data_IF_618733116192
#
_entry.id   IF_618733116192
#
_cell.length_a   1.000
_cell.length_b   1.000
_cell.length_c   1.000
_cell.angle_alpha   90.00
_cell.angle_beta   90.00
_cell.angle_gamma   90.00
#
_symmetry.space_group_name_H-M   'P 1'
#
loop_
_entity.id
_entity.type
_entity.pdbx_description
1 polymer ?
#
# COMPACT_ATOMS: atom_id res chain seq x y z
N UNK A 1 -1.22 -13.44 10.78
CA UNK A 1 -1.41 -12.22 9.96
C UNK A 1 -1.65 -13.36 8.64
N UNK A 2 -2.53 -12.73 7.92
CA UNK A 2 -2.60 -13.56 6.28
C UNK A 2 -1.96 -12.25 5.30
N UNK A 3 -1.27 -12.49 5.40
CA UNK A 3 -0.79 -11.17 3.72
C UNK A 3 -0.20 -12.72 2.53
N UNK A 4 -0.91 -11.90 1.85
CA UNK A 4 -0.32 -12.67 0.66
C UNK A 4 0.88 -12.29 -0.07
N UNK A 5 1.49 -13.17 -1.29
CA UNK A 5 2.30 -12.67 -1.49
C UNK A 5 2.62 -11.33 -1.69
N UNK A 6 1.66 -10.84 -2.44
CA UNK A 6 1.41 -9.94 -3.38
C UNK A 6 1.20 -8.41 -2.27
N UNK A 7 0.64 -8.63 -1.35
CA UNK A 7 0.16 -7.50 0.10
C UNK A 7 1.52 -7.38 0.44
N UNK A 8 2.63 -8.55 0.79
CA UNK A 8 3.89 -8.60 1.14
C UNK A 8 4.86 -7.37 0.62
N UNK A 9 4.40 -7.98 -0.62
CA UNK A 9 5.18 -7.15 -1.91
C UNK A 9 4.94 -5.57 -2.27
N UNK A 10 3.50 -4.99 -1.98
CA UNK A 10 2.90 -4.26 -1.43
C UNK A 10 4.00 -3.16 -0.24
N UNK A 11 3.90 -3.86 0.72
CA UNK A 11 4.95 -3.35 2.05
C UNK A 11 6.40 -2.76 1.68
N UNK A 12 6.91 -4.08 0.92
CA UNK A 12 8.15 -4.18 0.73
C UNK A 12 8.50 -3.04 -0.28
N UNK A 13 7.68 -2.63 -1.02
CA UNK A 13 8.17 -1.97 -2.32
C UNK A 13 7.95 -0.13 -1.60
N UNK A 14 6.92 -0.05 -1.05
CA UNK A 14 6.40 1.04 -0.23
C UNK A 14 7.85 1.61 0.41
N UNK A 15 8.52 0.19 1.74
CA UNK A 15 9.34 0.64 2.25
C UNK A 15 10.56 1.19 1.98
N UNK A 16 10.77 0.61 0.54
CA UNK A 16 12.21 0.76 -0.32
C UNK A 16 12.22 1.56 -1.57
N UNK A 17 11.11 2.08 -1.51
CA UNK A 17 10.76 3.19 -2.50
C UNK A 17 10.62 2.59 -4.08
N UNK A 18 10.16 1.44 -3.98
CA UNK A 18 9.79 0.98 -5.50
C UNK A 18 8.61 0.61 -5.86
N UNK A 19 8.71 2.33 -6.85
CA UNK A 19 7.32 2.41 -7.45
C UNK A 19 6.92 1.07 -7.95
N UNK A 20 7.88 0.46 -9.07
CA UNK A 20 7.58 -0.53 -9.99
C UNK A 20 6.86 -1.92 -9.07
N UNK A 21 7.84 -1.93 -7.99
CA UNK A 21 7.28 -3.56 -6.92
C UNK A 21 5.97 -3.10 -6.46
N UNK A 22 5.85 -1.82 -6.26
CA UNK A 22 4.52 -1.63 -5.58
C UNK A 22 3.40 -1.85 -6.41
N UNK A 23 3.30 -1.17 -7.71
CA UNK A 23 2.34 -1.11 -8.99
C UNK A 23 2.61 -2.41 -9.72
N UNK A 24 3.18 -3.75 -9.36
CA UNK A 24 3.42 -4.67 -10.32
C UNK A 24 2.52 -5.84 -8.80
N UNK A 25 2.74 -5.74 -8.02
CA UNK A 25 1.78 -6.07 -6.29
C UNK A 25 0.77 -5.67 -6.22
N UNK A 26 0.13 -4.49 -6.45
CA UNK A 26 -1.10 -3.88 -6.81
C UNK A 26 -1.93 -4.66 -7.89
N UNK A 27 -1.06 -4.35 -9.09
CA UNK A 27 -1.88 -5.73 -10.10
C UNK A 27 -2.03 -7.10 -10.18
N UNK A 28 -1.73 -7.70 -8.90
CA UNK A 28 -1.15 -9.01 -8.68
C UNK A 28 -2.52 -9.31 -7.52
N UNK A 29 -3.34 -7.84 -7.16
CA UNK A 29 -4.47 -8.32 -6.07
C UNK A 29 -3.81 -8.09 -4.88
N UNK A 30 -2.56 -7.62 -4.37
CA UNK A 30 -2.30 -7.01 -3.00
C UNK A 30 -2.96 -6.25 -2.70
N UNK A 31 -3.24 -6.25 -1.13
CA UNK A 31 -4.00 -5.40 -0.13
C UNK A 31 -2.73 -4.11 0.37
N UNK A 32 -2.84 -3.07 -0.90
CA UNK A 32 -2.44 -1.75 -0.06
C UNK A 32 -2.93 -1.38 1.32
N UNK A 33 -3.94 -1.88 2.14
CA UNK A 33 -3.99 -1.91 3.78
C UNK A 33 -3.00 -2.76 4.45
N UNK A 34 -1.85 -3.40 4.02
CA UNK A 34 -1.18 -4.26 4.63
C UNK A 34 -0.28 -3.92 5.68
N UNK A 35 -0.74 -4.16 6.76
CA UNK A 35 -0.07 -4.00 7.81
C UNK A 35 1.57 -4.71 7.95
N UNK A 36 2.38 -4.41 8.80
CA UNK A 36 3.60 -5.27 9.13
C UNK A 36 3.47 -5.80 10.68
N UNK A 37 4.29 -6.74 10.92
CA UNK A 37 3.99 -6.98 12.67
C UNK A 37 3.87 -5.35 13.70
N UNK A 38 4.60 -4.35 13.60
CA UNK A 38 4.48 -3.06 14.19
C UNK A 38 2.92 -2.43 14.10
N UNK A 39 2.17 -3.00 13.18
CA UNK A 39 0.91 -1.97 12.99
C UNK A 39 1.05 -1.01 11.66
N UNK A 40 2.47 -1.24 10.64
CA UNK A 40 2.46 -0.19 10.22
C UNK A 40 2.11 -0.40 8.67
N UNK A 41 1.33 0.48 7.95
CA UNK A 41 0.70 0.17 6.79
C UNK A 41 1.38 0.86 5.69
N UNK A 42 1.54 0.43 4.28
CA UNK A 42 2.73 0.52 3.52
C UNK A 42 2.49 1.90 2.84
N UNK A 43 1.52 2.31 3.21
CA UNK A 43 1.36 3.94 3.00
C UNK A 43 2.17 4.94 3.92
N UNK A 44 1.82 4.46 5.62
CA UNK A 44 2.76 5.27 6.49
C UNK A 44 4.38 5.28 6.22
N UNK A 45 4.69 3.88 5.44
CA UNK A 45 6.13 3.75 5.23
C UNK A 45 6.62 4.71 3.95
N UNK A 46 5.70 4.66 2.70
CA UNK A 46 6.06 5.53 1.60
C UNK A 46 5.74 6.96 2.21
N UNK A 47 4.94 7.41 3.12
CA UNK A 47 4.85 8.93 3.69
C UNK A 47 6.36 8.84 4.45
N UNK A 48 7.06 7.99 5.14
CA UNK A 48 7.95 8.59 5.79
C UNK A 48 9.55 8.37 4.87
N UNK A 49 9.72 7.94 3.66
CA UNK A 49 10.35 7.51 3.39
C UNK A 49 10.10 8.96 2.09
N UNK A 50 9.26 9.90 1.97
CA UNK A 50 8.98 10.58 1.22
C UNK A 50 8.83 10.28 -0.68
N UNK A 51 8.26 8.70 -0.40
CA UNK A 51 7.98 8.13 -1.92
C UNK A 51 6.98 8.65 -2.17
N UNK A 52 6.78 10.40 -2.73
CA UNK A 52 5.21 10.89 -3.66
C UNK A 52 4.49 10.32 -4.63
N UNK A 53 5.16 9.41 -5.47
CA UNK A 53 4.40 8.62 -6.30
C UNK A 53 3.87 7.42 -5.67
N UNK A 54 4.49 6.89 -4.62
CA UNK A 54 3.93 6.22 -4.02
C UNK A 54 2.94 6.17 -3.47
N UNK A 55 2.83 7.06 -2.68
CA UNK A 55 1.76 7.47 -1.79
C UNK A 55 0.34 7.86 -2.70
N UNK A 56 0.73 8.38 -3.51
CA UNK A 56 -0.32 8.75 -5.09
C UNK A 56 -0.60 7.32 -5.27
N UNK A 57 -0.48 6.20 -5.44
CA UNK A 57 -1.02 4.49 -5.78
C UNK A 57 -1.45 4.20 -4.86
N UNK A 58 -0.80 4.49 -3.58
CA UNK A 58 -1.63 3.51 -2.73
C UNK A 58 -2.92 4.13 -1.90
N UNK A 59 -2.75 5.63 -1.94
CA UNK A 59 -3.74 6.03 -1.90
C UNK A 59 -5.12 6.19 -2.80
N UNK A 60 -4.83 5.81 -3.97
CA UNK A 60 -6.11 5.88 -4.71
C UNK A 60 -6.63 4.50 -4.74
N UNK A 61 -6.20 3.51 -4.17
CA UNK A 61 -6.28 1.98 -3.98
C UNK A 61 -7.47 2.22 -2.56
N UNK A 62 -6.90 2.43 -1.55
CA UNK A 62 -7.12 2.59 0.18
C UNK A 62 -8.38 3.56 -0.17
N UNK A 63 -8.51 4.37 -0.62
CA UNK A 63 -9.49 5.22 -0.94
C UNK A 63 -10.52 5.37 -2.24
N UNK A 64 -10.16 4.10 -3.22
CA UNK A 64 -11.16 2.73 -3.73
C UNK A 64 -12.73 2.06 -3.07
N UNK A 65 -12.40 2.28 -1.89
CA UNK A 65 -12.96 1.53 -1.11
C UNK A 65 -13.82 2.65 0.00
N UNK A 66 -13.83 3.57 -0.13
CA UNK A 66 -15.04 4.78 0.17
C UNK A 66 -16.46 4.02 0.28
N UNK A 67 -17.36 3.38 1.17
CA UNK A 67 -18.64 3.75 1.38
C UNK A 67 -18.74 4.80 1.12
N UNK A 68 -19.84 6.00 0.04
CA UNK A 68 -20.09 6.81 -0.16
C UNK A 68 -20.41 7.89 1.61
N UNK A 69 -19.71 8.61 2.06
CA UNK A 69 -20.44 9.57 3.17
C UNK A 69 -21.80 10.34 2.55
N UNK A 70 -22.77 9.25 3.32
CA UNK A 70 -23.75 10.25 3.08
C UNK A 70 -24.63 10.00 4.31
N UNK A 71 -24.15 11.20 4.91
CA UNK A 71 -25.35 11.66 6.25
C UNK A 71 -24.91 11.17 7.69
#
# INVERSE_FOLDING_TARGET
MQLSASSQAVFEGAQLGDTRRVLAALNAHGDPNCVNFGGYTALMMAVGGGYREIVALLSQRTNNHVPKMET
#
